data_IF_980945473077
#
_entry.id   IF_980945473077
#
_cell.length_a   1.000
_cell.length_b   1.000
_cell.length_c   1.000
_cell.angle_alpha   90.00
_cell.angle_beta   90.00
_cell.angle_gamma   90.00
#
_symmetry.space_group_name_H-M   'P 1'
#
loop_
_entity.id
_entity.type
_entity.pdbx_description
1 polymer ?
#
# COMPACT_ATOMS: atom_id res chain seq x y z
N UNK A 1 51.29 7.37 -40.62
CA UNK A 1 50.81 7.08 -39.22
C UNK A 1 49.80 7.26 -38.36
N UNK A 2 48.95 7.13 -37.71
CA UNK A 2 47.85 6.87 -37.31
C UNK A 2 47.75 8.35 -36.38
N UNK A 3 45.99 8.70 -36.54
CA UNK A 3 45.66 9.11 -34.90
C UNK A 3 43.85 9.36 -35.70
N UNK A 4 43.18 8.58 -35.27
CA UNK A 4 41.84 8.24 -34.39
C UNK A 4 41.26 9.19 -33.45
N UNK A 5 40.83 10.53 -33.59
CA UNK A 5 40.43 10.70 -32.47
C UNK A 5 38.76 10.67 -32.38
N UNK A 6 38.97 9.49 -31.55
CA UNK A 6 37.20 8.93 -30.81
C UNK A 6 36.48 9.69 -29.87
N UNK A 7 36.11 10.44 -29.86
CA UNK A 7 35.49 11.05 -28.90
C UNK A 7 34.46 10.30 -28.01
N UNK A 8 35.01 9.31 -27.46
CA UNK A 8 34.10 8.75 -26.32
C UNK A 8 33.66 9.63 -25.55
N UNK A 9 32.29 9.92 -25.41
CA UNK A 9 31.40 10.55 -24.32
C UNK A 9 31.87 9.62 -23.65
N UNK A 10 32.58 9.86 -22.23
CA UNK A 10 32.44 9.24 -20.85
C UNK A 10 31.41 10.14 -19.99
N UNK A 11 30.04 9.10 -19.52
CA UNK A 11 29.37 9.46 -18.71
C UNK A 11 30.17 9.60 -17.66
N UNK A 12 30.49 11.16 -17.01
CA UNK A 12 31.00 11.30 -15.75
C UNK A 12 30.22 10.40 -14.75
N UNK A 13 31.58 9.80 -13.76
CA UNK A 13 31.43 8.55 -12.91
C UNK A 13 30.51 9.68 -11.58
N UNK A 14 30.43 10.60 -11.61
CA UNK A 14 29.85 11.84 -10.70
C UNK A 14 28.01 11.55 -11.15
N UNK A 15 27.23 11.06 -12.34
CA UNK A 15 26.04 11.21 -12.84
C UNK A 15 25.59 9.97 -11.89
N UNK A 16 26.54 8.78 -12.47
CA UNK A 16 26.30 7.13 -12.26
C UNK A 16 25.75 7.10 -10.92
N UNK A 17 27.09 7.45 -9.95
CA UNK A 17 27.01 7.68 -8.36
C UNK A 17 25.87 8.37 -7.78
N UNK A 18 25.15 9.64 -8.11
CA UNK A 18 23.67 10.00 -7.78
C UNK A 18 22.68 9.28 -7.83
N UNK A 19 22.50 8.57 -9.03
CA UNK A 19 21.59 7.66 -9.28
C UNK A 19 21.48 6.44 -8.81
N UNK A 20 22.86 5.93 -8.28
CA UNK A 20 22.67 4.92 -7.70
C UNK A 20 22.18 5.06 -6.09
N UNK A 21 22.65 5.99 -5.32
CA UNK A 21 22.35 6.72 -4.42
C UNK A 21 20.93 6.77 -4.33
N UNK A 22 20.41 7.80 -5.05
CA UNK A 22 18.88 8.09 -5.70
C UNK A 22 18.04 6.87 -5.54
N UNK A 23 18.47 5.91 -6.25
CA UNK A 23 17.76 4.39 -6.30
C UNK A 23 17.73 3.47 -4.48
N UNK A 24 19.04 3.77 -4.13
CA UNK A 24 19.04 3.35 -3.03
C UNK A 24 18.05 4.26 -1.66
N UNK A 25 18.10 5.35 -1.99
CA UNK A 25 17.15 6.30 -1.22
C UNK A 25 15.70 5.53 -1.29
N UNK A 26 14.95 5.79 -2.71
CA UNK A 26 14.04 5.02 -2.54
C UNK A 26 13.55 4.18 -2.44
N UNK A 27 14.58 2.66 -2.30
CA UNK A 27 14.56 1.35 -1.77
C UNK A 27 13.78 1.71 -0.59
N UNK A 28 14.81 2.71 0.42
CA UNK A 28 14.67 2.39 2.10
C UNK A 28 13.57 2.99 2.09
N UNK A 29 12.60 3.89 1.16
CA UNK A 29 11.21 4.37 1.27
C UNK A 29 10.41 3.44 1.62
N UNK A 30 10.60 2.85 0.22
CA UNK A 30 8.90 1.85 -0.62
C UNK A 30 8.88 0.92 0.74
N UNK A 31 7.61 0.64 0.47
CA UNK A 31 7.05 0.02 1.51
C UNK A 31 6.05 -1.16 0.66
N UNK A 32 5.59 -2.38 1.11
CA UNK A 32 4.53 -3.47 0.58
C UNK A 32 3.81 -3.07 1.16
N UNK A 33 2.56 -3.50 0.98
CA UNK A 33 1.49 -3.93 1.94
C UNK A 33 0.35 -4.89 1.38
N UNK A 34 0.27 -5.86 2.06
CA UNK A 34 -1.14 -6.57 1.64
C UNK A 34 -2.29 -6.39 2.02
N UNK A 35 -3.19 -5.52 1.18
CA UNK A 35 -4.32 -5.88 0.98
C UNK A 35 -5.57 -6.95 1.03
N UNK A 36 -6.55 -6.69 1.41
CA UNK A 36 -7.82 -7.41 1.38
C UNK A 36 -9.12 -6.67 1.20
N UNK A 37 -9.75 -6.49 0.72
CA UNK A 37 -11.09 -6.25 0.71
C UNK A 37 -12.04 -7.14 1.69
N UNK A 38 -12.81 -6.52 2.53
CA UNK A 38 -14.48 -7.37 2.58
C UNK A 38 -15.02 -8.01 1.65
N UNK A 39 -14.92 -9.43 1.56
CA UNK A 39 -15.97 -9.87 0.82
C UNK A 39 -15.81 -10.22 -0.61
N UNK A 40 -14.18 -10.04 -0.43
CA UNK A 40 -13.48 -10.55 -1.80
C UNK A 40 -12.09 -11.68 -1.18
N UNK A 41 -12.42 -12.83 -2.21
CA UNK A 41 -11.26 -14.24 -1.84
C UNK A 41 -9.68 -13.66 -1.94
N UNK A 42 -9.75 -12.87 -3.28
CA UNK A 42 -8.41 -12.36 -3.44
C UNK A 42 -7.38 -11.35 -2.89
N UNK A 43 -6.56 -11.15 -1.85
CA UNK A 43 -5.80 -10.51 -1.75
C UNK A 43 -4.65 -10.12 -2.49
N UNK A 44 -3.96 -8.53 -2.60
CA UNK A 44 -3.33 -8.42 -3.62
C UNK A 44 -2.29 -7.17 -2.54
N UNK A 45 -1.67 -7.09 -3.29
CA UNK A 45 -0.16 -6.29 -2.69
C UNK A 45 -0.23 -4.45 -3.58
N UNK A 46 -0.29 -3.46 -2.47
CA UNK A 46 0.15 -2.58 -2.73
C UNK A 46 1.72 -1.93 -2.45
N UNK A 47 2.36 -1.35 -3.40
CA UNK A 47 3.84 -0.71 -3.30
C UNK A 47 3.60 0.38 -2.81
N UNK A 48 3.97 1.49 -2.16
CA UNK A 48 3.98 2.76 -1.89
C UNK A 48 4.82 3.32 -1.38
N UNK A 49 4.95 4.56 -0.70
CA UNK A 49 5.91 5.25 -0.04
C UNK A 49 5.85 5.26 1.62
N UNK A 50 6.29 5.34 2.54
CA UNK A 50 6.47 4.98 4.10
C UNK A 50 5.76 6.82 3.91
N UNK A 51 6.69 7.71 3.90
CA UNK A 51 6.25 9.02 3.67
C UNK A 51 4.81 9.63 3.54
N UNK A 52 4.00 8.41 2.39
CA UNK A 52 2.72 9.09 2.59
C UNK A 52 1.81 8.82 3.57
N UNK A 53 0.54 9.81 3.41
CA UNK A 53 -0.24 9.60 4.51
C UNK A 53 -1.51 8.46 3.71
N UNK A 54 -2.02 8.15 5.20
CA UNK A 54 -3.07 7.80 5.04
C UNK A 54 -4.27 7.87 4.03
N UNK A 55 -4.17 9.15 4.16
CA UNK A 55 -5.40 9.32 2.97
C UNK A 55 -4.80 9.30 1.46
N UNK A 56 -3.28 9.67 1.01
CA UNK A 56 -3.06 9.39 0.25
C UNK A 56 -3.09 7.85 0.11
N UNK A 57 -2.36 6.48 0.71
CA UNK A 57 -2.75 5.09 1.03
C UNK A 57 -4.30 4.71 0.01
N UNK A 58 -5.36 5.71 1.07
CA UNK A 58 -6.59 5.26 0.40
C UNK A 58 -6.92 5.43 -1.15
N UNK A 59 -6.48 6.54 -1.64
CA UNK A 59 -6.39 7.03 -3.00
C UNK A 59 -5.56 5.76 -3.73
N UNK A 60 -4.71 5.58 -3.34
CA UNK A 60 -3.79 4.22 -3.95
C UNK A 60 -4.73 2.95 -4.15
N UNK A 61 -5.20 2.60 -2.98
CA UNK A 61 -6.20 1.47 -2.99
C UNK A 61 -7.57 1.77 -3.71
N UNK A 62 -7.95 2.60 -3.82
CA UNK A 62 -9.12 2.94 -4.77
C UNK A 62 -8.67 3.20 -6.58
N UNK A 63 -7.28 3.54 -6.68
CA UNK A 63 -6.90 3.39 -7.99
C UNK A 63 -6.44 2.32 -8.24
N UNK A 64 -6.20 1.46 -7.77
CA UNK A 64 -5.61 0.07 -8.17
C UNK A 64 -6.64 -0.82 -7.89
N UNK A 65 -7.86 -0.50 -6.96
CA UNK A 65 -9.21 -1.41 -7.66
C UNK A 65 -10.31 -0.54 -8.01
N UNK A 66 -10.29 -0.10 -9.00
CA UNK A 66 -11.00 1.35 -9.60
C UNK A 66 -12.47 1.31 -9.67
N UNK A 67 -12.72 -0.59 -10.42
CA UNK A 67 -13.79 -0.71 -10.38
C UNK A 67 -14.72 -1.53 -9.34
N UNK A 68 -14.05 -1.80 -8.59
CA UNK A 68 -14.60 -2.09 -7.19
C UNK A 68 -15.48 -0.95 -6.11
N UNK A 69 -14.05 -0.12 -6.32
CA UNK A 69 -14.73 1.07 -5.72
C UNK A 69 -15.00 2.43 -6.35
N UNK A 70 -15.74 2.18 -7.61
CA UNK A 70 -16.35 3.19 -8.88
C UNK A 70 -17.36 3.89 -7.72
N UNK A 71 -18.06 2.96 -7.36
CA UNK A 71 -19.16 4.17 -6.57
C UNK A 71 -19.16 4.76 -5.20
N UNK A 72 -17.57 4.63 -4.53
CA UNK A 72 -17.12 5.05 -3.65
C UNK A 72 -15.78 6.22 -3.51
N UNK A 73 -16.14 7.39 -2.73
CA UNK A 73 -15.05 7.96 -2.44
C UNK A 73 -13.81 7.73 -2.17
N UNK A 74 -12.69 7.91 -1.97
CA UNK A 74 -11.37 7.09 -1.61
C UNK A 74 -11.92 7.44 0.22
N UNK A 75 -11.90 8.65 0.89
CA UNK A 75 -12.21 8.89 1.65
C UNK A 75 -13.60 7.99 2.47
N UNK A 76 -14.24 7.33 1.93
CA UNK A 76 -15.10 6.46 2.15
C UNK A 76 -14.80 5.39 2.72
N UNK A 77 -14.08 4.73 2.24
CA UNK A 77 -12.77 3.64 2.32
C UNK A 77 -12.67 3.42 3.78
N UNK A 78 -13.18 2.65 4.61
CA UNK A 78 -12.69 2.49 6.02
C UNK A 78 -11.22 1.48 5.62
N UNK A 79 -10.13 1.78 6.58
CA UNK A 79 -8.69 1.07 6.22
C UNK A 79 -8.43 0.63 8.00
N UNK A 80 -8.23 -0.97 7.69
CA UNK A 80 -7.94 -1.63 9.13
C UNK A 80 -6.33 -1.94 9.22
N UNK A 81 -5.49 -1.74 10.10
CA UNK A 81 -4.71 -2.09 10.38
C UNK A 81 -4.99 -3.59 10.93
N UNK A 82 -4.52 -4.75 10.56
CA UNK A 82 -3.86 -6.22 10.64
C UNK A 82 -2.63 -6.73 10.54
N UNK A 83 -2.32 -7.90 11.33
CA UNK A 83 -1.02 -8.60 10.72
C UNK A 83 -1.84 -10.31 10.91
N UNK A 84 -2.11 -10.72 9.77
CA UNK A 84 -2.94 -11.78 9.37
C UNK A 84 -2.10 -12.59 8.44
N UNK A 85 -1.41 -14.23 8.92
CA UNK A 85 -1.02 -14.57 6.83
C UNK A 85 -2.11 -14.73 5.99
N UNK A 86 -1.57 -14.73 4.79
CA UNK A 86 -2.53 -14.78 4.05
C UNK A 86 -3.41 -16.10 3.80
N UNK A 87 -2.49 -17.04 4.24
CA UNK A 87 -2.90 -18.36 4.43
C UNK A 87 -4.76 -18.80 5.21
N UNK A 88 -4.68 -17.48 6.28
CA UNK A 88 -5.70 -18.17 6.92
C UNK A 88 -6.86 -16.81 6.26
N UNK A 89 -6.70 -15.70 5.16
CA UNK A 89 -7.28 -15.06 5.11
C UNK A 89 -9.35 -15.39 4.86
N UNK A 90 -9.38 -16.86 4.72
CA UNK A 90 -10.82 -17.03 4.98
C UNK A 90 -11.23 -17.17 5.92
N UNK A 91 -10.25 -16.63 7.44
CA UNK A 91 -11.39 -16.35 8.22
C UNK A 91 -11.77 -15.16 8.26
N UNK A 92 -11.49 -13.93 7.26
CA UNK A 92 -12.15 -12.62 7.49
C UNK A 92 -13.34 -12.72 6.63
N UNK A 93 -14.43 -12.48 6.76
CA UNK A 93 -15.62 -12.64 6.06
C UNK A 93 -16.62 -11.14 6.86
N UNK A 94 -17.66 -10.59 5.75
CA UNK A 94 -18.40 -9.60 6.47
C UNK A 94 -19.34 -9.66 7.74
N UNK A 95 -19.17 -10.63 8.11
CA UNK A 95 -20.06 -10.62 9.22
C UNK A 95 -19.16 -11.13 10.72
N UNK A 96 -17.55 -10.69 10.20
CA UNK A 96 -16.57 -11.34 11.02
C UNK A 96 -16.33 -9.95 11.33
N UNK A 97 -16.59 -9.76 13.09
CA UNK A 97 -15.73 -8.66 14.16
C UNK A 97 -14.26 -8.49 13.94
N UNK A 98 -13.79 -8.41 12.83
CA UNK A 98 -12.42 -8.07 12.60
C UNK A 98 -10.93 -6.91 14.27
N UNK A 99 -12.08 -6.46 14.45
CA UNK A 99 -11.33 -5.60 15.63
C UNK A 99 -11.45 -6.68 17.10
N UNK A 100 -12.37 -7.11 17.34
CA UNK A 100 -11.95 -8.30 18.08
C UNK A 100 -11.71 -9.51 17.83
N UNK A 101 -11.60 -9.81 16.79
CA UNK A 101 -11.47 -11.50 16.43
C UNK A 101 -9.48 -11.14 16.21
N UNK A 102 -9.20 -10.04 15.43
CA UNK A 102 -7.61 -9.86 14.99
C UNK A 102 -7.58 -9.17 15.70
N UNK A 103 -7.19 -8.22 16.38
CA UNK A 103 -7.36 -6.79 17.21
C UNK A 103 -7.02 -5.62 16.31
N UNK A 104 -7.65 -5.49 15.21
CA UNK A 104 -7.70 -4.85 13.74
C UNK A 104 -8.06 -3.26 14.66
N UNK A 105 -6.82 -2.48 14.23
CA UNK A 105 -7.18 -1.05 14.72
C UNK A 105 -7.83 -0.48 13.32
N UNK A 106 -8.58 0.66 13.04
CA UNK A 106 -8.95 1.75 12.48
C UNK A 106 -7.95 2.94 12.02
N UNK A 107 -7.18 3.11 11.03
CA UNK A 107 -6.35 4.27 10.27
C UNK A 107 -6.98 5.40 10.23
N UNK A 108 -8.02 5.59 11.18
CA UNK A 108 -8.70 6.80 11.35
C UNK A 108 -8.12 8.29 10.68
N UNK A 109 -6.77 8.42 11.10
CA UNK A 109 -6.41 9.82 11.10
C UNK A 109 -5.23 10.04 9.41
N UNK A 110 -5.92 10.61 8.93
CA UNK A 110 -5.87 10.93 7.67
C UNK A 110 -4.60 11.47 7.17
N UNK A 111 -3.54 11.97 7.70
CA UNK A 111 -2.70 12.62 8.06
C UNK A 111 -1.53 11.68 8.67
N UNK A 112 -1.53 10.83 9.66
CA UNK A 112 -0.78 9.70 10.10
C UNK A 112 0.11 9.22 8.41
N UNK A 113 1.44 9.45 8.35
CA UNK A 113 2.22 8.44 7.57
C UNK A 113 1.84 7.02 7.83
N UNK A 114 2.13 6.08 6.53
CA UNK A 114 2.28 4.82 6.74
C UNK A 114 3.44 4.42 7.55
N UNK A 115 4.56 5.20 8.02
CA UNK A 115 5.38 4.42 8.33
C UNK A 115 5.12 4.84 9.91
N UNK A 116 4.13 5.49 10.38
CA UNK A 116 3.97 5.41 11.80
C UNK A 116 2.75 4.30 12.62
N UNK A 117 1.93 3.59 11.19
CA UNK A 117 1.48 2.72 11.55
C UNK A 117 2.04 1.17 10.94
N UNK A 118 2.91 1.15 10.37
CA UNK A 118 3.31 -0.14 10.17
C UNK A 118 4.93 -0.14 9.99
N UNK A 119 5.73 0.86 10.37
CA UNK A 119 7.16 1.09 10.27
C UNK A 119 7.87 0.74 9.20
N UNK A 120 8.83 -0.09 8.95
CA UNK A 120 9.87 -0.24 8.22
C UNK A 120 9.65 -1.74 7.76
N UNK A 121 9.51 -2.76 7.83
CA UNK A 121 9.29 -3.99 7.52
C UNK A 121 7.91 -5.17 7.56
N UNK A 122 6.95 -4.73 7.02
CA UNK A 122 5.78 -5.61 6.85
C UNK A 122 5.92 -7.27 6.34
N UNK A 123 5.79 -8.34 7.02
CA UNK A 123 6.24 -9.33 6.03
C UNK A 123 5.22 -9.71 4.92
N UNK A 124 5.95 -9.81 4.11
CA UNK A 124 5.46 -9.92 2.46
C UNK A 124 4.09 -10.74 2.39
N UNK A 125 4.10 -12.19 3.44
CA UNK A 125 3.28 -13.04 2.95
C UNK A 125 1.78 -12.65 4.15
N UNK A 126 1.69 -11.18 4.41
CA UNK A 126 0.94 -11.09 5.43
C UNK A 126 -0.31 -10.09 4.81
N UNK A 127 -1.42 -9.89 5.18
CA UNK A 127 -2.78 -8.92 4.74
C UNK A 127 -2.13 -8.63 6.03
N UNK A 128 -1.68 -6.86 5.73
CA UNK A 128 -1.62 -5.63 7.03
C UNK A 128 -2.91 -5.15 6.73
N UNK A 129 -3.05 -4.88 5.82
CA UNK A 129 -4.67 -3.97 5.70
C UNK A 129 -6.49 -4.59 5.50
N UNK A 130 -7.22 -4.19 5.58
CA UNK A 130 -8.75 -4.69 5.44
C UNK A 130 -9.24 -3.25 4.78
N UNK A 131 -9.82 -3.40 3.86
CA UNK A 131 -10.44 -2.44 3.05
C UNK A 131 -11.61 -2.75 4.02
N UNK A 132 -12.81 -1.59 3.85
CA UNK A 132 -14.42 -2.38 4.32
C UNK A 132 -14.89 -0.71 3.27
N UNK A 133 -15.62 -1.20 2.85
CA UNK A 133 -16.78 -0.27 2.00
C UNK A 133 -17.86 -0.32 3.17
N UNK A 134 -18.77 1.68 2.61
CA UNK A 134 -19.57 1.68 3.21
C UNK A 134 -20.87 0.56 3.03
N UNK A 135 -21.29 0.00 4.27
CA UNK A 135 -22.62 -0.64 3.94
C UNK A 135 -23.61 0.40 3.75
N UNK A 136 -24.40 -0.03 2.43
CA UNK A 136 -25.36 0.89 1.79
C UNK A 136 -26.79 0.98 3.52
N UNK A 137 -27.07 2.00 3.91
CA UNK A 137 -27.63 2.31 5.06
C UNK A 137 -29.00 1.52 4.31
N UNK A 138 -29.80 0.48 5.34
CA UNK A 138 -31.08 -0.24 5.46
C UNK A 138 -31.72 1.27 4.98
N UNK A 139 -32.86 1.18 3.38
CA UNK A 139 -33.52 1.87 3.61
C UNK A 139 -34.40 1.74 4.74
N UNK A 140 -34.71 3.12 4.91
CA UNK A 140 -36.15 3.03 5.97
C UNK A 140 -37.49 3.01 5.01
N UNK A 141 -37.93 1.41 5.46
CA UNK A 141 -39.43 1.61 4.83
C UNK A 141 -40.05 2.27 5.97
#
# INVERSE_FOLDING_TARGET
MSSYSSLSRALSPFWVQTKFEEKTLLARYTIMLGCLVIGEDKAFIIRTDKIKTISELRNAIKAYKENVFKTFDANQLTLWKVNIPEINKWEINADTDIAQKFGAVELENDFDTIEVHFGTNPTATYIHIIVQVPTPLPATT
#
